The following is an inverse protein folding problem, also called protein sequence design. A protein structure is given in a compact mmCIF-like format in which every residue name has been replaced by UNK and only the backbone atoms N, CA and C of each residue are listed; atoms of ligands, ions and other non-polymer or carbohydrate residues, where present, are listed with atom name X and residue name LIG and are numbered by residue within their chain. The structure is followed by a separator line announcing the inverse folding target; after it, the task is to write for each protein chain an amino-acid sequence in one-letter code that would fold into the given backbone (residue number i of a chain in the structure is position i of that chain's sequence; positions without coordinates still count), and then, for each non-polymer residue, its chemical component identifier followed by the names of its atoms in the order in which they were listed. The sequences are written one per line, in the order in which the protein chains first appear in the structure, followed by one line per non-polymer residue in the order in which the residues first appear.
data_IF_898296190224
#
_entry.id   IF_898296190224
#
_cell.length_a   1.000
_cell.length_b   1.000
_cell.length_c   1.000
_cell.angle_alpha   90.00
_cell.angle_beta   90.00
_cell.angle_gamma   90.00
#
_symmetry.space_group_name_H-M   'P 1'
#
loop_
_entity.id
_entity.type
_entity.pdbx_description
1 polymer ?
#
# COMPACT_ATOMS: atom_id res chain seq x y z
N UNK A 1 11.38 13.85 7.46
CA UNK A 1 10.41 12.90 8.33
C UNK A 1 11.43 12.21 9.31
N UNK A 2 11.33 12.07 10.50
CA UNK A 2 11.88 11.68 11.84
C UNK A 2 11.28 10.26 12.01
N UNK A 3 10.43 9.54 11.35
CA UNK A 3 10.50 8.21 11.62
C UNK A 3 9.48 8.01 12.79
N UNK A 4 9.20 9.15 13.60
CA UNK A 4 8.31 8.77 14.58
C UNK A 4 7.09 8.23 13.96
N UNK A 5 5.95 7.48 15.27
CA UNK A 5 4.71 6.89 14.93
C UNK A 5 3.63 8.10 14.67
N UNK A 6 3.32 8.13 13.79
CA UNK A 6 2.23 9.13 13.00
C UNK A 6 2.68 10.24 12.16
N UNK A 7 4.25 10.06 11.68
CA UNK A 7 5.26 11.08 10.56
C UNK A 7 4.78 10.43 9.25
N UNK A 8 4.29 9.23 8.82
CA UNK A 8 4.06 8.86 7.34
C UNK A 8 2.98 7.53 7.50
N UNK A 9 2.18 7.68 7.20
CA UNK A 9 1.10 6.32 7.18
C UNK A 9 1.73 5.52 6.37
N UNK A 10 2.86 5.12 5.51
CA UNK A 10 3.36 3.68 5.13
C UNK A 10 4.57 3.64 6.37
N UNK A 11 5.09 4.24 7.10
CA UNK A 11 5.72 3.63 8.05
C UNK A 11 4.68 3.60 9.26
N UNK A 12 3.88 4.04 9.45
CA UNK A 12 2.76 3.38 10.57
C UNK A 12 1.98 2.25 10.42
N UNK A 13 1.68 2.02 8.93
CA UNK A 13 1.66 0.51 8.40
C UNK A 13 2.08 -0.41 8.80
N UNK A 14 3.38 -0.10 8.26
CA UNK A 14 4.36 -1.61 7.95
C UNK A 14 5.32 -1.36 9.46
N UNK A 15 5.62 -0.36 9.74
CA UNK A 15 6.54 -0.61 10.58
C UNK A 15 5.77 -0.18 12.31
N UNK A 16 4.73 0.59 12.42
CA UNK A 16 4.51 0.46 13.80
C UNK A 16 2.95 -0.33 13.98
N UNK A 17 2.66 -1.09 12.91
CA UNK A 17 1.32 -2.45 12.46
C UNK A 17 0.05 -1.20 13.21
N UNK A 18 0.19 0.27 13.11
CA UNK A 18 -0.99 1.16 13.47
C UNK A 18 -1.91 0.96 12.07
N UNK A 19 -3.20 1.06 12.30
CA UNK A 19 -4.57 0.90 11.86
C UNK A 19 -4.87 2.56 11.14
N UNK A 20 -4.57 2.87 10.07
CA UNK A 20 -4.72 4.13 9.94
C UNK A 20 -5.77 4.47 8.36
N UNK A 21 -5.88 3.30 7.92
CA UNK A 21 -7.42 3.30 7.03
C UNK A 21 -8.39 2.66 7.13
N UNK A 22 -8.08 1.52 6.83
CA UNK A 22 -9.51 0.30 7.37
C UNK A 22 -8.41 -0.69 7.05
N UNK A 23 -8.88 -2.13 8.31
CA UNK A 23 -8.24 -3.17 8.35
C UNK A 23 -7.84 -3.84 6.48
N UNK A 24 -8.71 -3.61 5.82
CA UNK A 24 -8.59 -3.80 4.13
C UNK A 24 -7.31 -3.44 3.51
N UNK A 25 -8.00 -2.02 3.54
CA UNK A 25 -6.80 -1.03 2.55
C UNK A 25 -5.30 -1.38 3.08
N UNK A 26 -5.45 -1.09 4.66
CA UNK A 26 -3.75 -1.26 5.01
C UNK A 26 -2.91 -2.61 4.84
N UNK A 27 -3.89 -3.68 4.56
CA UNK A 27 -3.29 -5.25 4.42
C UNK A 27 -3.08 -4.76 2.90
N UNK A 28 -3.97 -4.63 1.79
CA UNK A 28 -3.46 -4.03 0.80
C UNK A 28 -2.24 -3.75 0.34
N UNK A 29 -2.05 -2.16 0.95
CA UNK A 29 -0.49 -1.18 1.48
C UNK A 29 0.14 -2.16 1.03
N UNK A 30 0.27 -3.15 2.68
CA UNK A 30 1.04 -4.06 2.92
C UNK A 30 1.69 -4.94 1.70
N UNK A 31 0.71 -5.47 1.05
CA UNK A 31 0.93 -6.60 -0.04
C UNK A 31 1.90 -5.76 -1.00
N UNK A 32 1.12 -4.54 -1.93
CA UNK A 32 1.55 -3.94 -2.40
C UNK A 32 3.60 -3.02 -2.53
N UNK A 33 3.83 -3.12 -1.10
CA UNK A 33 5.37 -2.66 -0.89
C UNK A 33 5.91 -4.00 -0.94
N UNK A 34 5.37 -5.09 -0.28
CA UNK A 34 6.20 -6.43 -0.83
C UNK A 34 6.16 -7.10 -2.03
N UNK A 35 5.33 -6.33 -2.83
CA UNK A 35 5.57 -6.54 -4.21
C UNK A 35 6.28 -6.15 -4.83
N UNK A 36 7.01 -4.83 -4.04
CA UNK A 36 8.03 -3.96 -4.57
C UNK A 36 7.33 -2.60 -5.19
N UNK A 37 5.98 -2.72 -4.89
CA UNK A 37 5.15 -1.49 -5.85
C UNK A 37 5.48 0.01 -5.03
N UNK A 38 6.20 0.21 -4.02
CA UNK A 38 6.11 1.66 -2.88
C UNK A 38 6.18 2.21 -3.44
N UNK A 39 7.28 2.97 -4.32
CA UNK A 39 7.02 4.13 -5.78
C UNK A 39 5.73 4.45 -6.32
N UNK A 40 5.30 3.21 -6.49
CA UNK A 40 3.62 3.74 -7.31
C UNK A 40 3.00 4.03 -6.44
N UNK A 41 2.57 3.10 -5.68
CA UNK A 41 1.95 3.32 -4.69
C UNK A 41 1.67 5.10 -4.08
N UNK A 42 3.30 5.90 -3.68
CA UNK A 42 3.37 6.70 -3.18
C UNK A 42 2.95 7.84 -4.42
N UNK A 43 2.80 7.66 -5.77
CA UNK A 43 3.13 8.42 -6.77
C UNK A 43 1.43 8.14 -7.44
N UNK A 44 1.01 7.28 -6.71
CA UNK A 44 -0.75 7.15 -7.30
C UNK A 44 -1.71 7.63 -6.16
N UNK A 45 -1.06 8.09 -5.02
CA UNK A 45 -1.97 8.35 -4.03
C UNK A 45 -1.04 9.31 -3.14
N UNK A 46 -2.08 10.36 -2.63
CA UNK A 46 -1.37 11.19 -1.48
C UNK A 46 -2.15 10.11 0.11
N UNK A 47 -1.14 9.42 0.52
CA UNK A 47 -1.79 8.80 1.38
C UNK A 47 -1.86 9.75 2.96
N UNK A 48 -1.53 10.76 2.82
CA UNK A 48 -2.07 11.73 3.87
C UNK A 48 -3.41 12.58 3.81
N UNK A 49 -3.76 12.22 2.52
CA UNK A 49 -4.83 12.84 1.94
C UNK A 49 -6.04 11.54 1.30
N UNK A 50 -6.07 10.62 1.34
CA UNK A 50 -6.40 9.71 0.61
C UNK A 50 -7.90 9.64 0.32
N UNK A 51 -8.29 9.27 -0.79
CA UNK A 51 -9.37 9.40 -1.35
C UNK A 51 -10.69 8.80 -0.71
N UNK A 52 -12.43 8.88 -1.05
CA UNK A 52 -13.27 8.27 -0.50
C UNK A 52 -12.79 6.62 -0.48
N UNK A 53 -13.25 6.43 1.30
CA UNK A 53 -12.27 4.91 1.47
C UNK A 53 -12.36 3.75 0.75
N UNK A 54 -13.94 3.47 0.30
CA UNK A 54 -14.63 2.54 -1.03
C UNK A 54 -13.43 2.82 -2.47
N UNK A 55 -13.22 3.90 -2.56
CA UNK A 55 -12.52 4.03 -4.56
C UNK A 55 -11.43 3.38 -3.83
N UNK A 56 -10.49 4.20 -2.65
CA UNK A 56 -9.52 4.00 -2.58
C UNK A 56 -8.82 2.10 -2.47
N UNK A 57 -9.65 1.94 -1.43
CA UNK A 57 -9.44 -0.24 -1.43
C UNK A 57 -10.00 -0.51 -3.06
N UNK A 58 -10.67 -0.06 -3.81
CA UNK A 58 -11.00 -0.82 -5.05
C UNK A 58 -9.93 -0.44 -6.00
N UNK A 59 -9.06 0.66 -6.10
CA UNK A 59 -8.19 1.22 -6.39
C UNK A 59 -6.60 0.69 -6.15
N UNK A 60 -6.53 0.24 -4.76
CA UNK A 60 -5.21 -0.38 -4.38
C UNK A 60 -5.35 -1.62 -4.53
N UNK A 61 -6.88 -2.72 -4.54
CA UNK A 61 -6.68 -4.01 -5.29
C UNK A 61 -6.36 -4.27 -6.94
N UNK A 62 -6.45 -2.71 -7.49
CA UNK A 62 -6.08 -2.95 -8.99
C UNK A 62 -4.70 -3.00 -8.58
N UNK A 63 -3.91 -2.18 -8.30
CA UNK A 63 -2.80 -2.49 -7.84
C UNK A 63 -1.98 -3.50 -7.73
N UNK A 64 -2.16 -3.77 -6.25
CA UNK A 64 -1.98 -5.26 -6.20
C UNK A 64 -1.92 -6.48 -6.95
N UNK A 65 -3.21 -6.54 -7.67
CA UNK A 65 -3.54 -7.50 -8.64
C UNK A 65 -2.84 -7.77 -10.06
N UNK A 66 -2.40 -6.17 -10.36
CA UNK A 66 -1.65 -5.80 -11.35
C UNK A 66 0.30 -6.39 -11.44
N UNK A 67 0.41 -5.70 -9.91
CA UNK A 67 1.92 -5.71 -9.45
C UNK A 67 2.18 -7.85 -9.21
N UNK A 68 0.89 -8.34 -9.04
CA UNK A 68 1.08 -9.88 -8.31
C UNK A 68 1.41 -10.43 -10.16
N UNK A 69 -0.17 -10.54 -10.69
CA UNK A 69 0.72 -10.08 -12.77
C UNK A 69 2.09 -10.21 -12.80
N UNK A 70 2.55 -9.29 -12.74
CA UNK A 70 3.57 -8.78 -13.29
C UNK A 70 4.52 -9.42 -12.49
N UNK A 71 4.57 -9.99 -10.98
CA UNK A 71 5.45 -10.93 -10.01
C UNK A 71 5.59 -12.36 -10.89
N UNK A 72 4.52 -13.06 -11.13
CA UNK A 72 4.51 -14.30 -12.07
C UNK A 72 5.15 -14.32 -13.48
N UNK A 73 4.56 -13.18 -13.91
CA UNK A 73 5.33 -13.54 -15.69
C UNK A 73 6.84 -13.20 -15.73
N UNK A 74 7.39 -12.66 -14.23
CA UNK A 74 8.62 -12.45 -14.26
C UNK A 74 9.58 -14.02 -13.32
N UNK A 75 8.70 -15.03 -12.89
CA UNK A 75 9.41 -16.03 -12.56
C UNK A 75 9.61 -15.85 -11.01
N UNK A 76 8.76 -15.31 -10.57
CA UNK A 76 9.06 -14.63 -9.10
C UNK A 76 8.04 -15.58 -8.40
N UNK A 77 8.35 -16.81 -7.43
CA UNK A 77 7.27 -17.10 -6.23
C UNK A 77 6.48 -16.15 -5.52
N UNK A 78 5.40 -15.49 -5.38
CA UNK A 78 4.76 -15.22 -4.93
C UNK A 78 4.03 -15.29 -3.49
#
# INVERSE_FOLDING_TARGET
MNGKKGDHPLTDILHWKTLRFSPAADALIAEIVRLGGQSELEKAFDLFSPPPLALFEDALRRMRNRLYKEAKERGWEV
#
